data_IF_594886022181
#
_entry.id   IF_594886022181
#
_cell.length_a   1.000
_cell.length_b   1.000
_cell.length_c   1.000
_cell.angle_alpha   90.00
_cell.angle_beta   90.00
_cell.angle_gamma   90.00
#
_symmetry.space_group_name_H-M   'P 1'
#
loop_
_entity.id
_entity.type
_entity.pdbx_description
1 polymer ?
#
# COMPACT_ATOMS: atom_id res chain seq x y z
N UNK A 1 -46.19 -2.57 -94.62
CA UNK A 1 -44.99 -2.77 -94.42
C UNK A 1 -43.50 -2.19 -94.23
N UNK A 2 -42.89 -2.86 -93.25
CA UNK A 2 -41.58 -3.31 -92.51
C UNK A 2 -41.36 -3.86 -91.45
N UNK A 3 -40.18 -4.73 -91.08
CA UNK A 3 -40.07 -5.86 -90.37
C UNK A 3 -39.19 -5.50 -89.57
N UNK A 4 -39.22 -6.35 -87.64
CA UNK A 4 -38.02 -6.30 -87.14
C UNK A 4 -37.41 -4.91 -86.40
N UNK A 5 -37.07 -4.94 -85.14
CA UNK A 5 -36.10 -6.26 -84.66
C UNK A 5 -36.17 -6.09 -83.09
N UNK A 6 -36.02 -7.44 -82.36
CA UNK A 6 -35.98 -7.45 -80.74
C UNK A 6 -34.54 -7.60 -80.64
N UNK A 7 -34.37 -7.12 -79.42
CA UNK A 7 -33.03 -7.51 -79.01
C UNK A 7 -33.51 -7.04 -77.31
N UNK A 8 -32.97 -7.64 -76.61
CA UNK A 8 -33.02 -7.80 -75.24
C UNK A 8 -31.44 -7.91 -74.82
N UNK A 9 -31.05 -6.76 -73.72
CA UNK A 9 -29.90 -6.90 -72.87
C UNK A 9 -30.35 -6.01 -71.36
N UNK A 10 -30.36 -6.96 -70.89
CA UNK A 10 -29.63 -7.97 -69.53
C UNK A 10 -29.62 -6.66 -68.47
N UNK A 11 -29.81 -7.28 -67.02
CA UNK A 11 -29.69 -6.43 -65.79
C UNK A 11 -28.19 -5.53 -65.55
N UNK A 12 -28.00 -4.71 -65.04
CA UNK A 12 -26.94 -4.37 -64.08
C UNK A 12 -27.47 -3.45 -62.97
N UNK A 13 -27.19 -4.49 -61.76
CA UNK A 13 -27.68 -4.23 -60.84
C UNK A 13 -26.49 -4.08 -59.80
N UNK A 14 -26.72 -2.93 -59.78
CA UNK A 14 -25.50 -2.01 -58.60
C UNK A 14 -24.42 -2.71 -57.65
N UNK A 15 -23.73 -3.11 -58.01
CA UNK A 15 -22.77 -3.97 -57.19
C UNK A 15 -21.87 -2.66 -55.75
N UNK A 16 -22.90 -2.69 -54.72
CA UNK A 16 -22.31 -1.77 -53.58
C UNK A 16 -20.63 -2.37 -53.37
N UNK A 17 -19.66 -1.95 -53.67
CA UNK A 17 -18.10 -2.39 -53.18
C UNK A 17 -18.48 -1.84 -51.74
N UNK A 18 -19.11 -2.93 -50.68
CA UNK A 18 -18.71 -2.69 -49.37
C UNK A 18 -17.18 -2.61 -49.07
N UNK A 19 -16.86 -1.13 -48.91
CA UNK A 19 -15.94 -0.51 -48.04
C UNK A 19 -15.46 -1.04 -46.65
N UNK A 20 -15.12 -2.45 -45.99
CA UNK A 20 -15.16 -2.62 -45.15
C UNK A 20 -13.73 -2.02 -44.52
N UNK A 21 -14.01 -1.22 -43.54
CA UNK A 21 -12.77 -0.44 -42.99
C UNK A 21 -11.78 -2.03 -42.12
N UNK A 22 -10.91 -2.63 -42.40
CA UNK A 22 -9.92 -3.06 -42.09
C UNK A 22 -9.27 -2.15 -40.66
N UNK A 23 -10.19 -2.10 -39.71
CA UNK A 23 -9.56 -1.84 -38.55
C UNK A 23 -8.95 -2.83 -37.56
N UNK A 24 -7.67 -3.20 -38.30
CA UNK A 24 -6.73 -3.83 -37.16
C UNK A 24 -6.91 -3.31 -35.96
N UNK A 25 -7.87 -4.10 -35.22
CA UNK A 25 -8.32 -3.94 -33.69
C UNK A 25 -7.18 -3.53 -32.82
N UNK A 26 -6.65 -2.42 -32.46
CA UNK A 26 -5.82 -2.07 -31.68
C UNK A 26 -5.87 -2.84 -30.64
N UNK A 27 -4.37 -3.72 -29.88
CA UNK A 27 -4.56 -4.15 -29.39
C UNK A 27 -5.54 -4.61 -28.35
N UNK A 28 -6.22 -6.05 -28.02
CA UNK A 28 -6.92 -6.06 -26.73
C UNK A 28 -6.55 -5.27 -25.94
N UNK A 29 -7.18 -4.47 -25.48
CA UNK A 29 -7.45 -3.88 -23.92
C UNK A 29 -6.92 -4.87 -22.55
N UNK A 30 -5.22 -4.74 -22.59
CA UNK A 30 -4.56 -5.42 -21.50
C UNK A 30 -6.21 -4.93 -20.50
N UNK A 31 -6.23 -6.32 -20.04
CA UNK A 31 -6.94 -5.62 -18.59
C UNK A 31 -6.32 -5.44 -17.72
N UNK A 32 -6.65 -4.10 -17.13
CA UNK A 32 -5.73 -3.26 -16.15
C UNK A 32 -5.72 -3.72 -14.79
N UNK A 33 -4.97 -4.50 -14.10
CA UNK A 33 -4.87 -4.85 -13.37
C UNK A 33 -4.17 -3.95 -11.81
N UNK A 34 -4.21 -4.40 -11.16
CA UNK A 34 -3.02 -3.72 -9.79
C UNK A 34 -2.53 -4.67 -8.77
N UNK A 35 -1.19 -4.24 -8.57
CA UNK A 35 -0.56 -4.74 -7.43
C UNK A 35 -0.27 -3.78 -6.06
N UNK A 36 -0.36 -4.05 -5.12
CA UNK A 36 -0.04 -3.87 -3.67
C UNK A 36 1.20 -3.71 -3.15
N UNK A 37 1.77 -2.09 -2.90
CA UNK A 37 2.77 -2.18 -2.45
C UNK A 37 2.62 -1.42 -0.74
N UNK A 38 3.12 -1.95 0.26
CA UNK A 38 3.20 -1.30 1.46
C UNK A 38 4.34 -0.74 1.56
N UNK A 39 4.20 0.58 2.30
CA UNK A 39 5.36 1.00 2.84
C UNK A 39 5.04 1.67 4.48
N UNK A 40 6.07 1.81 5.43
CA UNK A 40 6.16 2.20 6.68
C UNK A 40 6.87 3.30 6.65
N UNK A 41 6.69 4.27 7.88
CA UNK A 41 7.30 5.54 8.65
C UNK A 41 7.01 5.11 9.80
N UNK A 42 7.90 5.50 11.20
CA UNK A 42 7.30 5.66 12.06
C UNK A 42 8.43 7.15 12.64
N UNK A 43 7.45 7.86 13.28
CA UNK A 43 7.08 9.09 13.81
C UNK A 43 7.37 9.12 15.24
N UNK A 44 8.01 9.71 16.20
CA UNK A 44 7.28 10.38 17.23
C UNK A 44 6.56 11.97 17.31
N UNK A 45 5.72 11.61 18.14
CA UNK A 45 5.02 12.95 18.36
C UNK A 45 6.03 14.22 19.04
N UNK A 46 5.93 15.47 19.10
CA UNK A 46 6.88 16.28 19.20
C UNK A 46 6.36 16.52 20.61
N UNK A 47 5.74 15.71 21.50
CA UNK A 47 5.84 15.93 23.11
C UNK A 47 6.54 14.16 23.37
N UNK A 48 6.41 13.41 22.60
CA UNK A 48 7.12 12.04 23.05
C UNK A 48 8.28 12.41 23.94
N UNK A 49 8.50 10.92 24.78
CA UNK A 49 9.42 11.24 25.71
C UNK A 49 10.82 10.72 25.33
N UNK A 50 10.75 10.12 24.31
CA UNK A 50 11.88 10.00 23.49
C UNK A 50 12.68 11.05 23.11
N UNK A 51 11.99 11.95 22.21
CA UNK A 51 12.62 13.43 21.23
C UNK A 51 13.08 13.90 22.72
N UNK A 52 12.64 14.20 23.94
CA UNK A 52 12.71 15.29 25.04
C UNK A 52 14.01 14.49 26.10
N UNK A 53 14.42 13.12 25.94
CA UNK A 53 15.07 12.66 26.78
C UNK A 53 16.05 12.38 26.49
N UNK A 54 16.64 11.60 25.41
CA UNK A 54 17.12 10.74 24.36
C UNK A 54 17.61 11.06 22.90
N UNK A 55 17.63 12.42 23.03
CA UNK A 55 18.48 13.24 21.73
C UNK A 55 19.82 12.59 21.14
N UNK A 56 20.07 12.10 19.68
CA UNK A 56 21.48 11.27 19.19
C UNK A 56 21.28 10.03 19.87
N UNK A 57 20.28 9.21 21.38
CA UNK A 57 20.55 8.12 21.11
C UNK A 57 20.52 7.46 19.82
N UNK A 58 21.27 6.63 20.44
CA UNK A 58 20.98 5.14 19.24
C UNK A 58 19.76 3.74 19.67
N UNK A 59 19.46 3.22 18.94
CA UNK A 59 18.19 2.08 19.37
C UNK A 59 18.07 1.52 18.52
N UNK A 60 16.82 0.36 18.98
CA UNK A 60 16.12 -0.24 17.27
C UNK A 60 14.86 -0.46 17.99
N UNK A 61 13.96 -0.79 16.92
CA UNK A 61 12.46 -0.39 16.92
C UNK A 61 12.30 -1.97 16.09
N UNK A 62 11.25 -2.73 16.39
CA UNK A 62 10.71 -3.79 16.27
C UNK A 62 9.45 -3.83 15.89
N UNK A 63 8.33 -3.88 14.96
CA UNK A 63 7.02 -4.15 15.08
C UNK A 63 6.47 -5.43 14.05
N UNK A 64 5.14 -6.14 14.28
CA UNK A 64 4.46 -7.24 13.95
C UNK A 64 3.28 -6.23 13.35
N UNK A 65 3.36 -6.75 12.11
CA UNK A 65 2.69 -5.80 10.81
C UNK A 65 1.56 -7.39 10.27
N UNK A 66 0.10 -7.37 10.75
CA UNK A 66 -0.64 -8.70 10.40
C UNK A 66 -1.09 -8.29 8.85
N UNK A 67 -1.02 -8.86 7.83
CA UNK A 67 -1.49 -8.45 6.64
C UNK A 67 -2.24 -9.68 5.48
N UNK A 68 -3.34 -9.12 5.19
CA UNK A 68 -4.22 -10.21 4.58
C UNK A 68 -4.51 -9.29 3.19
N UNK A 69 -3.89 -10.06 2.73
CA UNK A 69 -4.26 -9.49 1.15
C UNK A 69 -4.63 -11.03 0.35
N UNK A 70 -5.70 -10.97 -0.14
CA UNK A 70 -6.68 -12.09 -0.88
C UNK A 70 -7.35 -11.20 -2.03
N UNK A 71 -6.85 -11.93 -3.51
CA UNK A 71 -7.08 -11.78 -4.76
C UNK A 71 -7.41 -13.86 -4.82
N UNK A 72 -8.48 -13.60 -6.69
CA UNK A 72 -8.41 -14.93 -7.24
C UNK A 72 -7.24 -15.11 -7.59
N UNK A 73 -6.37 -14.37 -7.94
CA UNK A 73 -4.63 -14.94 -8.41
C UNK A 73 -3.77 -14.83 -7.14
N UNK A 74 -4.02 -14.43 -6.18
CA UNK A 74 -3.12 -14.10 -5.02
C UNK A 74 -3.28 -13.77 -3.92
N UNK A 75 -3.11 -15.31 -2.40
CA UNK A 75 -3.73 -15.30 -1.65
C UNK A 75 -2.83 -15.53 -0.07
N UNK A 76 -2.64 -13.50 0.18
CA UNK A 76 -1.43 -13.72 1.20
C UNK A 76 -2.31 -13.74 2.45
N UNK A 77 -1.85 -14.28 3.87
CA UNK A 77 -2.08 -13.94 4.92
C UNK A 77 -0.63 -14.18 5.81
N UNK A 78 -0.19 -13.74 6.62
CA UNK A 78 0.61 -13.62 7.02
C UNK A 78 1.32 -12.19 8.21
N UNK A 79 2.01 -12.69 8.90
CA UNK A 79 2.71 -11.58 9.81
C UNK A 79 3.62 -11.32 9.47
N UNK A 80 4.29 -9.60 9.31
CA UNK A 80 5.39 -9.43 8.91
C UNK A 80 6.01 -8.64 10.11
N UNK A 81 7.52 -8.87 10.07
CA UNK A 81 8.36 -8.79 11.47
C UNK A 81 9.65 -7.82 11.66
N UNK A 82 9.41 -6.54 10.27
CA UNK A 82 10.12 -5.51 10.18
C UNK A 82 11.15 -5.32 11.36
N UNK A 83 12.14 -5.23 11.53
CA UNK A 83 13.34 -4.61 12.37
C UNK A 83 14.18 -3.52 11.99
N UNK A 84 14.34 -2.78 12.81
CA UNK A 84 15.08 -1.35 12.67
C UNK A 84 16.30 -0.93 13.61
N UNK A 85 17.35 -2.15 13.46
CA UNK A 85 18.55 -1.71 14.41
C UNK A 85 19.26 -0.37 13.83
N UNK A 86 20.49 -0.01 14.78
CA UNK A 86 20.65 1.23 14.81
C UNK A 86 20.21 2.34 14.60
N UNK A 87 19.05 2.95 14.66
CA UNK A 87 18.54 3.65 14.86
C UNK A 87 19.30 5.37 15.88
N UNK A 88 18.98 6.60 14.65
CA UNK A 88 19.06 7.76 15.82
C UNK A 88 17.66 8.52 15.91
N UNK A 89 17.88 8.67 17.13
CA UNK A 89 16.76 9.57 17.62
C UNK A 89 17.22 11.40 17.18
N UNK A 90 16.61 11.68 16.41
CA UNK A 90 16.37 12.72 15.93
C UNK A 90 16.31 14.02 16.59
N UNK A 91 17.53 14.98 15.81
CA UNK A 91 17.89 16.21 16.51
C UNK A 91 16.36 17.19 16.82
N UNK A 92 15.33 16.96 16.00
CA UNK A 92 14.17 17.52 16.41
C UNK A 92 12.33 16.69 16.42
N UNK A 93 10.85 17.57 16.49
CA UNK A 93 10.24 17.12 16.49
C UNK A 93 9.61 16.65 14.72
N UNK A 94 8.95 15.87 14.50
CA UNK A 94 8.16 15.10 12.97
C UNK A 94 9.42 14.99 12.05
N UNK A 95 10.43 14.63 12.88
CA UNK A 95 11.59 13.90 12.09
C UNK A 95 11.60 12.21 11.52
N UNK A 96 11.24 11.64 10.73
CA UNK A 96 10.74 9.80 11.29
C UNK A 96 12.00 9.56 11.70
N UNK A 97 11.82 8.15 12.93
CA UNK A 97 12.51 7.86 13.37
C UNK A 97 13.26 6.53 12.49
N UNK A 98 12.00 6.01 11.64
CA UNK A 98 12.34 5.65 10.37
C UNK A 98 11.82 5.63 9.07
N UNK A 99 12.66 6.38 8.74
CA UNK A 99 12.05 6.80 7.07
C UNK A 99 11.47 5.88 6.28
N UNK A 100 10.71 6.50 5.19
CA UNK A 100 9.50 5.66 4.41
C UNK A 100 10.88 4.49 3.58
N UNK A 101 10.26 3.29 4.04
CA UNK A 101 10.98 2.29 3.82
C UNK A 101 10.01 0.92 3.26
N UNK A 102 10.04 0.46 2.10
CA UNK A 102 9.25 -0.38 2.33
C UNK A 102 9.13 -1.70 2.50
N UNK A 103 7.94 -2.39 2.92
CA UNK A 103 7.42 -3.60 3.99
C UNK A 103 7.25 -4.75 3.27
N UNK A 104 6.48 -4.00 1.90
CA UNK A 104 5.97 -5.57 1.32
C UNK A 104 5.06 -4.80 0.08
N UNK A 105 5.44 -5.94 -0.81
CA UNK A 105 4.63 -5.56 -2.10
C UNK A 105 4.35 -7.07 -2.93
N UNK A 106 2.89 -6.78 -3.62
CA UNK A 106 2.85 -8.11 -4.28
C UNK A 106 3.25 -8.57 -5.30
N UNK A 107 3.76 -9.63 -5.54
CA UNK A 107 4.86 -10.45 -6.68
C UNK A 107 3.96 -10.31 -7.76
N UNK A 108 2.37 -10.34 -7.74
CA UNK A 108 1.77 -10.93 -9.15
C UNK A 108 0.75 -9.70 -8.95
N UNK A 109 0.52 -9.28 -10.22
CA UNK A 109 -0.84 -8.31 -10.83
C UNK A 109 -2.27 -8.88 -11.14
N UNK A 110 -2.83 -8.71 -10.15
CA UNK A 110 -4.14 -8.89 -10.13
C UNK A 110 -5.35 -8.43 -10.18
N UNK A 111 -6.63 -8.90 -10.65
CA UNK A 111 -7.99 -7.94 -11.05
C UNK A 111 -8.55 -6.67 -9.70
N UNK A 112 -8.42 -5.92 -10.24
CA UNK A 112 -9.12 -4.58 -9.34
C UNK A 112 -10.22 -5.10 -7.90
N UNK A 113 -9.55 -4.64 -6.57
CA UNK A 113 -10.04 -4.87 -5.50
C UNK A 113 -10.34 -4.35 -4.36
N UNK A 114 -10.93 -4.14 -3.31
CA UNK A 114 -10.18 -3.58 -1.99
C UNK A 114 -9.17 -3.65 -1.57
N UNK A 115 -8.54 -2.62 -0.85
CA UNK A 115 -7.26 -2.67 -0.26
C UNK A 115 -7.17 -3.90 0.48
N UNK A 116 -5.91 -4.71 0.89
CA UNK A 116 -5.59 -5.28 1.57
C UNK A 116 -5.71 -4.68 2.68
N UNK A 117 -6.13 -5.51 3.88
CA UNK A 117 -6.09 -5.76 5.24
C UNK A 117 -4.99 -6.19 6.25
N UNK A 118 -4.50 -4.32 6.50
CA UNK A 118 -3.09 -4.37 7.56
C UNK A 118 -3.03 -3.61 8.78
N UNK A 119 -2.50 -4.42 9.72
CA UNK A 119 -2.80 -4.16 11.10
C UNK A 119 -1.63 -4.14 11.90
N UNK A 120 -0.76 -3.31 12.45
CA UNK A 120 0.04 -3.08 13.08
C UNK A 120 0.06 -3.93 14.17
N UNK A 121 0.52 -4.71 15.42
CA UNK A 121 -0.01 -5.61 16.16
C UNK A 121 0.59 -5.31 17.48
N UNK A 122 2.17 -5.20 17.41
CA UNK A 122 2.90 -4.97 18.34
C UNK A 122 3.76 -4.18 18.25
N UNK A 123 4.63 -2.80 18.52
CA UNK A 123 5.66 -2.41 18.80
C UNK A 123 6.67 -2.64 19.50
N UNK A 124 7.97 -2.82 19.18
CA UNK A 124 8.71 -2.85 20.17
C UNK A 124 9.82 -2.43 19.98
N UNK A 125 10.96 -2.51 20.86
CA UNK A 125 12.60 -1.92 21.07
C UNK A 125 12.84 -1.45 22.14
N UNK A 126 14.21 -0.68 21.88
CA UNK A 126 14.98 0.09 23.19
C UNK A 126 15.37 1.39 22.19
N UNK A 127 15.74 2.45 23.37
CA UNK A 127 16.43 3.49 23.18
C UNK A 127 17.29 3.74 23.89
N UNK A 128 18.60 3.80 23.86
CA UNK A 128 20.25 4.27 24.98
C UNK A 128 20.19 2.63 25.52
N UNK A 129 21.75 2.77 26.16
CA UNK A 129 22.03 1.76 26.75
C UNK A 129 22.27 2.39 28.26
N UNK A 130 22.18 0.72 28.84
CA UNK A 130 22.23 1.24 30.98
C UNK A 130 20.68 2.16 31.00
N UNK A 131 21.51 2.41 32.22
CA UNK A 131 20.46 3.41 33.26
C UNK A 131 19.75 4.86 32.73
N UNK A 132 19.75 4.51 31.27
CA UNK A 132 19.14 5.63 30.43
C UNK A 132 18.03 5.24 29.41
N UNK A 133 17.91 3.87 29.81
CA UNK A 133 17.30 2.72 28.46
C UNK A 133 16.00 3.13 28.35
N UNK A 134 15.51 3.52 27.45
CA UNK A 134 13.72 3.53 27.49
C UNK A 134 13.47 2.27 26.47
N UNK A 135 12.48 1.27 27.57
CA UNK A 135 12.12 0.26 26.63
C UNK A 135 10.95 0.59 26.11
N UNK A 136 10.79 0.23 24.94
CA UNK A 136 9.74 0.35 23.79
C UNK A 136 8.18 -1.20 23.99
N UNK A 137 7.60 -1.24 24.70
CA UNK A 137 6.33 -2.05 23.98
C UNK A 137 5.09 -2.01 24.56
N UNK A 138 5.04 -1.50 23.46
CA UNK A 138 3.20 -1.41 22.89
C UNK A 138 2.11 -2.56 22.27
N UNK A 139 1.63 -2.97 22.97
CA UNK A 139 0.67 -4.11 22.28
C UNK A 139 -0.83 -3.76 22.14
N UNK A 140 -1.54 -4.11 21.11
CA UNK A 140 -2.87 -4.30 21.24
C UNK A 140 -3.61 -4.74 22.54
N UNK A 141 -4.14 -3.81 22.91
CA UNK A 141 -5.34 -4.02 24.22
C UNK A 141 -6.54 -4.83 23.72
N UNK A 142 -6.58 -6.26 24.59
CA UNK A 142 -7.64 -6.91 24.75
C UNK A 142 -8.01 -7.26 25.82
N UNK A 143 -9.78 -7.39 25.63
CA UNK A 143 -10.64 -6.95 26.82
C UNK A 143 -10.75 -8.37 27.39
N UNK A 144 -9.98 -7.93 28.74
CA UNK A 144 -9.66 -9.51 29.58
C UNK A 144 -8.53 -10.10 29.80
N UNK A 145 -7.60 -9.34 29.51
CA UNK A 145 -6.08 -9.33 29.99
C UNK A 145 -5.59 -7.85 30.37
N UNK A 146 -4.31 -8.50 31.24
CA UNK A 146 -3.68 -7.47 31.54
C UNK A 146 -3.56 -6.24 31.12
N UNK A 147 -3.53 -5.27 31.62
CA UNK A 147 -3.04 -3.85 30.52
C UNK A 147 -1.72 -3.85 30.21
N UNK A 148 -1.63 -3.08 29.06
CA UNK A 148 -0.12 -4.02 28.66
C UNK A 148 0.60 -2.45 29.69
N UNK A 149 2.01 -2.54 29.81
CA UNK A 149 2.56 -0.82 29.81
C UNK A 149 2.58 0.26 29.13
N UNK A 150 2.10 -0.30 27.94
CA UNK A 150 2.23 0.64 26.93
C UNK A 150 0.93 -0.11 25.83
N UNK A 151 -0.37 0.68 25.15
CA UNK A 151 -1.05 0.29 24.78
C UNK A 151 -0.94 1.18 23.25
N UNK A 152 -1.08 0.04 22.16
CA UNK A 152 -1.08 0.27 21.03
C UNK A 152 -2.38 0.37 20.14
N UNK A 153 -3.02 1.48 19.88
CA UNK A 153 -4.32 1.63 19.06
C UNK A 153 -3.45 2.00 17.49
N UNK A 154 -4.50 0.56 16.61
CA UNK A 154 -4.34 0.01 15.35
C UNK A 154 -5.41 1.11 14.66
N UNK A 155 -5.45 0.89 13.34
CA UNK A 155 -5.99 1.33 11.69
C UNK A 155 -6.34 2.32 11.99
N UNK A 156 -6.36 3.66 12.62
CA UNK A 156 -6.07 5.28 12.65
C UNK A 156 -6.71 5.39 10.92
N UNK A 157 -7.55 5.84 10.42
CA UNK A 157 -7.04 6.07 8.96
C UNK A 157 -6.94 7.58 9.06
N UNK A 158 -6.07 7.64 8.42
CA UNK A 158 -5.53 9.06 7.60
C UNK A 158 -5.60 9.33 6.51
N UNK A 159 -5.55 10.97 6.16
CA UNK A 159 -5.88 11.68 5.09
C UNK A 159 -5.63 10.62 3.73
N UNK A 160 -5.84 10.72 2.84
CA UNK A 160 -4.92 10.10 1.58
C UNK A 160 -4.42 11.28 0.69
N UNK A 161 -2.95 10.43 0.62
CA UNK A 161 -1.82 11.19 -0.17
C UNK A 161 -1.35 10.92 -1.25
N UNK A 162 -0.38 11.96 -2.05
CA UNK A 162 0.08 11.47 -3.16
C UNK A 162 1.86 11.90 -2.97
N UNK A 163 2.48 11.10 -3.23
CA UNK A 163 4.08 11.08 -3.45
C UNK A 163 4.71 10.40 -4.35
N UNK A 164 6.48 10.48 -4.13
CA UNK A 164 6.85 9.74 -5.25
C UNK A 164 6.38 8.65 -6.03
N UNK A 165 5.71 7.81 -5.19
CA UNK A 165 5.97 6.36 -5.81
C UNK A 165 4.01 6.47 -6.21
N UNK A 166 3.44 7.69 -5.99
CA UNK A 166 2.00 8.10 -6.28
C UNK A 166 0.95 7.92 -5.73
N UNK A 167 -0.29 7.89 -5.56
CA UNK A 167 -1.27 7.92 -4.91
C UNK A 167 -1.33 6.95 -3.65
N UNK A 168 -1.52 7.21 -2.50
CA UNK A 168 -1.93 5.88 -1.38
C UNK A 168 -2.65 6.30 -0.25
N UNK A 169 -3.21 5.25 0.25
CA UNK A 169 -3.82 4.88 1.79
C UNK A 169 -3.15 5.23 3.18
N UNK A 170 -3.22 6.02 3.61
CA UNK A 170 -2.51 5.97 4.75
C UNK A 170 -3.16 5.63 5.74
N UNK A 171 -2.19 4.51 7.05
CA UNK A 171 -3.50 4.35 8.45
C UNK A 171 -1.87 4.87 9.23
N UNK A 172 -2.48 4.45 10.49
CA UNK A 172 -1.36 4.62 11.80
C UNK A 172 -2.06 3.55 12.96
N UNK A 173 -1.16 3.17 13.05
CA UNK A 173 -0.75 2.82 14.77
C UNK A 173 -0.05 3.50 15.62
N UNK A 174 -0.54 4.25 16.61
CA UNK A 174 0.03 5.19 17.64
C UNK A 174 -0.49 4.38 18.87
N UNK A 175 0.93 4.55 19.52
CA UNK A 175 1.28 4.08 21.31
C UNK A 175 1.09 5.41 22.11
N UNK A 176 0.49 5.17 23.10
CA UNK A 176 -0.51 5.76 24.05
C UNK A 176 0.53 6.26 25.04
N UNK A 177 1.42 5.85 25.56
CA UNK A 177 2.56 6.40 26.52
C UNK A 177 3.91 6.54 25.69
N UNK A 178 4.32 6.11 24.99
CA UNK A 178 5.87 6.38 24.29
C UNK A 178 5.34 7.28 23.16
N UNK A 179 4.11 7.52 22.85
CA UNK A 179 3.50 8.37 21.31
C UNK A 179 4.63 8.08 20.32
N UNK A 180 4.35 7.37 19.89
CA UNK A 180 5.07 6.86 18.64
C UNK A 180 3.93 5.77 17.85
N UNK A 181 4.19 6.99 16.34
CA UNK A 181 3.39 6.54 15.30
C UNK A 181 4.00 5.89 13.96
N UNK A 182 3.07 4.54 13.92
CA UNK A 182 4.14 3.70 12.84
C UNK A 182 2.64 3.96 11.68
N UNK A 183 3.13 4.73 10.68
CA UNK A 183 2.43 4.60 9.80
C UNK A 183 2.51 3.95 8.18
N UNK A 184 1.42 3.48 8.23
CA UNK A 184 1.29 2.34 6.88
C UNK A 184 0.97 3.29 5.88
N UNK A 185 1.79 3.55 4.55
CA UNK A 185 1.34 3.52 3.20
C UNK A 185 1.30 2.68 2.23
N UNK A 186 -0.23 2.66 2.03
CA UNK A 186 -0.23 1.42 0.36
C UNK A 186 -0.73 1.88 -0.49
N UNK A 187 -0.07 1.31 -1.39
CA UNK A 187 0.27 2.18 -2.55
C UNK A 187 -0.62 1.33 -3.83
N UNK A 188 -2.01 1.45 -4.43
CA UNK A 188 -2.34 0.32 -5.95
C UNK A 188 -1.36 1.37 -7.00
N UNK A 189 -0.94 0.23 -7.50
CA UNK A 189 0.21 0.10 -8.74
C UNK A 189 -0.90 -0.16 -9.63
N UNK A 190 -0.66 0.89 -10.76
CA UNK A 190 -1.22 -0.25 -11.88
C UNK A 190 -0.31 -1.17 -12.75
N UNK A 191 -0.85 -2.21 -13.03
CA UNK A 191 -0.15 -3.09 -13.92
C UNK A 191 -1.17 -3.94 -15.24
N UNK A 192 -0.39 -4.93 -15.88
CA UNK A 192 -0.72 -5.61 -17.07
C UNK A 192 -0.82 -6.80 -16.09
N UNK A 193 -2.08 -7.67 -16.26
CA UNK A 193 -3.01 -8.63 -16.13
C UNK A 193 -2.13 -9.61 -17.32
#
# INVERSE_FOLDING_TARGET
>A
MRFRTFCRLLALVPLALGLAPVGTALGAAAELGVRHRIDVTVLAEPDAPILSRLKGAKGELSFTVRLSANSNESKFFGMLRPSFPDLVVPDGPGKPLVQQTKLWEEDVCHQRRGLPKVTVTQLGGHFAEGEGRIEISAINRHIGLLVPPDELTPGIKLDKGNDGFGVFYAFRAQSRNSRLNVDLKIYPIDCFL
#
